data_IF_039561924941
#
_entry.id   IF_039561924941
#
_cell.length_a   1.000
_cell.length_b   1.000
_cell.length_c   1.000
_cell.angle_alpha   90.00
_cell.angle_beta   90.00
_cell.angle_gamma   90.00
#
_symmetry.space_group_name_H-M   'P 1'
#
loop_
_entity.id
_entity.type
_entity.pdbx_description
1 polymer ?
#
# COMPACT_ATOMS: atom_id res chain seq x y z
N UNK A 1 25.29 0.00 -29.50
CA UNK A 1 23.94 -0.55 -29.67
C UNK A 1 22.84 -0.59 -28.48
N UNK A 2 22.22 0.25 -29.19
CA UNK A 2 21.05 0.55 -27.72
C UNK A 2 19.72 -0.54 -27.74
N UNK A 3 20.18 -0.82 -26.37
CA UNK A 3 18.94 -1.55 -26.14
C UNK A 3 17.31 -1.13 -25.81
N UNK A 4 16.34 -1.27 -26.50
CA UNK A 4 14.97 -0.73 -25.91
C UNK A 4 14.22 -1.75 -25.43
N UNK A 5 13.88 -2.01 -23.74
CA UNK A 5 13.54 -2.93 -23.42
C UNK A 5 11.71 -3.10 -24.00
N UNK A 6 11.21 -1.97 -24.42
CA UNK A 6 9.75 -2.08 -25.03
C UNK A 6 9.84 -2.49 -26.15
N UNK A 7 10.49 -3.36 -26.82
CA UNK A 7 10.64 -4.18 -27.94
C UNK A 7 9.73 -5.56 -27.96
N UNK A 8 10.05 -5.83 -26.61
CA UNK A 8 9.40 -7.24 -26.27
C UNK A 8 7.73 -7.34 -25.63
N UNK A 9 6.99 -5.77 -25.95
CA UNK A 9 5.53 -5.61 -26.02
C UNK A 9 4.65 -4.76 -27.03
N UNK A 10 5.20 -5.95 -28.17
CA UNK A 10 3.94 -5.44 -28.99
C UNK A 10 3.21 -6.88 -29.59
N UNK A 11 2.16 -6.91 -28.49
CA UNK A 11 0.90 -7.89 -29.37
C UNK A 11 0.66 -7.88 -30.54
N UNK A 12 0.91 -9.11 -31.49
CA UNK A 12 0.28 -9.07 -32.71
C UNK A 12 -1.14 -8.70 -32.37
N UNK A 13 -2.18 -7.73 -33.26
CA UNK A 13 -3.58 -7.66 -33.91
C UNK A 13 -3.88 -8.68 -34.26
N UNK A 14 -5.00 -9.41 -32.98
CA UNK A 14 -5.41 -10.60 -33.85
C UNK A 14 -7.51 -9.72 -33.38
N UNK A 15 -7.84 -9.32 -34.53
CA UNK A 15 -9.40 -9.49 -34.20
C UNK A 15 -9.94 -10.87 -33.63
N UNK A 16 -10.63 -10.64 -32.69
CA UNK A 16 -11.77 -11.84 -32.02
C UNK A 16 -12.37 -11.42 -30.88
N UNK A 17 -13.67 -11.13 -30.71
CA UNK A 17 -15.12 -11.69 -30.32
C UNK A 17 -14.69 -12.40 -29.24
N UNK A 18 -14.54 -11.66 -28.24
CA UNK A 18 -14.91 -12.43 -27.08
C UNK A 18 -15.50 -11.64 -25.70
N UNK A 19 -17.35 -11.79 -25.63
CA UNK A 19 -18.00 -11.96 -24.86
C UNK A 19 -17.77 -12.66 -23.57
N UNK A 20 -17.34 -11.71 -22.18
CA UNK A 20 -16.93 -12.42 -21.21
C UNK A 20 -17.98 -12.12 -19.86
N UNK A 21 -18.76 -12.83 -19.75
CA UNK A 21 -20.54 -13.30 -18.80
C UNK A 21 -19.51 -13.16 -17.42
N UNK A 22 -19.99 -11.67 -16.90
CA UNK A 22 -19.38 -11.95 -15.29
C UNK A 22 -21.04 -11.77 -14.34
N UNK A 23 -21.35 -13.44 -14.44
CA UNK A 23 -22.26 -13.63 -13.43
C UNK A 23 -22.08 -14.50 -12.42
N UNK A 24 -21.43 -14.67 -11.52
CA UNK A 24 -21.86 -15.67 -10.52
C UNK A 24 -21.95 -14.65 -8.89
N UNK A 25 -22.95 -15.32 -8.42
CA UNK A 25 -23.68 -14.24 -7.77
C UNK A 25 -23.73 -15.19 -5.93
N UNK A 26 -23.70 -14.67 -5.11
CA UNK A 26 -24.62 -14.74 -4.15
C UNK A 26 -23.75 -16.38 -3.00
N UNK A 27 -23.82 -15.50 -1.82
CA UNK A 27 -24.40 -16.01 -0.07
C UNK A 27 -24.02 -15.49 1.16
N UNK A 28 -25.09 -14.83 1.26
CA UNK A 28 -24.94 -13.64 2.55
C UNK A 28 -25.90 -15.01 3.51
N UNK A 29 -25.85 -15.54 4.63
CA UNK A 29 -26.22 -16.58 5.47
C UNK A 29 -27.11 -15.66 6.84
N UNK A 30 -27.86 -15.22 6.89
CA UNK A 30 -28.75 -14.59 8.12
C UNK A 30 -28.44 -15.42 9.25
N UNK A 31 -28.28 -14.55 10.43
CA UNK A 31 -28.24 -15.44 11.80
C UNK A 31 -27.80 -14.41 12.47
N UNK A 32 -29.06 -13.85 13.23
CA UNK A 32 -29.74 -12.99 14.60
C UNK A 32 -28.50 -12.29 15.71
N UNK A 33 -28.95 -11.35 15.03
CA UNK A 33 -29.34 -10.03 16.16
C UNK A 33 -30.47 -9.59 16.14
N UNK A 34 -31.28 -9.40 17.04
CA UNK A 34 -32.76 -9.29 17.59
C UNK A 34 -32.73 -8.12 18.57
N UNK A 35 -33.86 -6.95 17.30
CA UNK A 35 -34.01 -5.85 18.35
C UNK A 35 -34.19 -4.75 17.26
N UNK A 36 -35.65 -4.60 17.32
CA UNK A 36 -36.74 -3.52 16.93
C UNK A 36 -35.97 -2.90 15.98
N UNK A 37 -36.23 -3.28 14.16
CA UNK A 37 -36.43 -2.09 12.84
C UNK A 37 -37.96 -2.04 12.54
N UNK A 38 -38.83 -0.74 12.72
CA UNK A 38 -39.54 -0.44 11.98
C UNK A 38 -39.90 -1.14 10.36
N UNK A 39 -40.69 -1.33 10.73
CA UNK A 39 -41.24 -2.24 9.05
C UNK A 39 -41.54 -0.55 7.99
N UNK A 40 -40.65 -0.24 7.09
CA UNK A 40 -40.03 0.54 6.01
C UNK A 40 -40.72 -0.57 5.09
N UNK A 41 -42.04 -0.49 4.30
CA UNK A 41 -42.09 -0.84 3.20
C UNK A 41 -41.10 -1.46 2.34
N UNK A 42 -40.70 -2.93 2.11
CA UNK A 42 -39.27 -3.04 1.12
C UNK A 42 -39.64 -3.39 -0.30
N UNK A 43 -40.83 -2.23 -1.09
CA UNK A 43 -41.22 -2.44 -2.30
C UNK A 43 -40.51 -1.52 -3.17
N UNK A 44 -39.42 -1.71 -3.84
CA UNK A 44 -39.42 -1.01 -4.84
C UNK A 44 -37.54 -0.25 -4.77
N UNK A 45 -36.66 -1.22 -3.84
CA UNK A 45 -35.35 -0.63 -3.60
C UNK A 45 -34.52 -1.03 -4.93
N UNK A 46 -34.36 0.32 -5.86
CA UNK A 46 -32.88 0.48 -6.91
C UNK A 46 -31.61 -0.38 -6.04
N UNK A 47 -31.66 -1.98 -6.79
CA UNK A 47 -30.40 -2.66 -6.42
C UNK A 47 -28.80 -2.16 -7.48
N UNK A 48 -28.89 -0.96 -8.10
CA UNK A 48 -28.44 -0.59 -8.88
C UNK A 48 -26.87 -0.12 -8.31
N UNK A 49 -25.98 -0.11 -9.22
CA UNK A 49 -24.68 0.71 -8.63
C UNK A 49 -25.16 2.29 -7.69
N UNK A 50 -24.06 2.38 -6.81
CA UNK A 50 -24.34 3.70 -6.64
C UNK A 50 -24.33 5.19 -7.61
N UNK A 51 -25.00 6.11 -7.47
CA UNK A 51 -24.95 7.19 -8.62
C UNK A 51 -25.34 8.40 -7.75
N UNK A 52 -24.20 9.27 -8.26
CA UNK A 52 -24.31 10.34 -7.82
C UNK A 52 -25.38 11.47 -7.12
N UNK A 53 -26.34 10.71 -7.49
CA UNK A 53 -27.91 11.38 -6.87
C UNK A 53 -27.82 10.48 -5.37
N UNK A 54 -27.47 9.70 -5.31
CA UNK A 54 -27.62 8.84 -4.05
C UNK A 54 -26.52 9.78 -2.95
N UNK A 55 -26.23 10.34 -3.40
CA UNK A 55 -25.16 11.54 -2.36
C UNK A 55 -25.77 12.54 -1.69
N UNK A 56 -25.62 13.10 -0.24
CA UNK A 56 -26.10 14.02 0.14
C UNK A 56 -25.86 15.42 -1.02
N UNK A 57 -26.72 15.94 -1.37
CA UNK A 57 -26.82 17.33 -1.54
C UNK A 57 -25.87 18.21 -0.89
N UNK A 58 -24.81 18.99 -1.52
CA UNK A 58 -23.93 20.01 -0.93
C UNK A 58 -24.53 21.17 -0.68
N UNK A 59 -25.72 21.25 0.35
CA UNK A 59 -26.12 22.57 0.40
C UNK A 59 -25.81 22.94 2.19
N UNK A 60 -26.17 24.26 2.92
CA UNK A 60 -26.19 24.76 4.25
C UNK A 60 -26.68 23.12 5.37
N UNK A 61 -27.73 22.32 4.85
CA UNK A 61 -28.42 21.50 5.69
C UNK A 61 -27.87 20.08 5.83
N UNK A 62 -26.42 20.03 4.99
CA UNK A 62 -25.59 18.90 5.07
C UNK A 62 -24.62 19.10 6.15
N UNK A 63 -24.48 18.50 7.88
CA UNK A 63 -24.02 18.84 8.56
C UNK A 63 -22.34 17.71 8.30
N UNK A 64 -21.49 19.12 8.71
CA UNK A 64 -19.66 18.61 8.36
C UNK A 64 -20.00 17.43 8.81
N UNK A 65 -19.99 17.00 9.97
CA UNK A 65 -19.51 15.31 10.77
C UNK A 65 -20.13 14.13 9.43
N UNK A 66 -21.40 14.20 8.84
CA UNK A 66 -21.89 13.69 7.62
C UNK A 66 -20.75 13.39 6.60
N UNK A 67 -20.29 14.82 6.54
CA UNK A 67 -19.31 14.51 5.22
C UNK A 67 -18.39 14.31 5.25
N UNK A 68 -17.69 14.10 6.51
CA UNK A 68 -16.18 13.37 7.01
C UNK A 68 -16.45 12.91 7.38
N UNK A 69 -17.40 12.01 7.98
CA UNK A 69 -17.63 10.20 8.08
C UNK A 69 -17.56 10.04 6.43
N UNK A 70 -18.60 10.50 6.05
CA UNK A 70 -18.33 9.80 4.40
C UNK A 70 -16.87 9.52 3.71
N UNK A 71 -16.26 10.95 3.73
CA UNK A 71 -15.26 10.84 3.36
C UNK A 71 -13.92 9.95 3.81
N UNK A 72 -14.06 9.97 5.29
CA UNK A 72 -13.37 8.97 6.04
C UNK A 72 -13.74 7.31 5.28
N UNK A 73 -14.91 7.14 5.19
CA UNK A 73 -15.13 5.53 4.81
C UNK A 73 -14.94 5.97 3.67
N UNK A 74 -14.43 6.06 2.69
CA UNK A 74 -14.37 6.35 1.49
C UNK A 74 -12.71 6.46 1.30
N UNK A 75 -12.02 5.93 1.84
CA UNK A 75 -10.57 6.18 2.23
C UNK A 75 -10.84 4.20 1.43
N UNK A 76 -9.27 4.18 0.69
CA UNK A 76 -9.03 2.90 0.34
C UNK A 76 -8.66 1.54 1.58
N UNK A 77 -9.13 0.68 1.44
CA UNK A 77 -8.58 -0.10 2.03
C UNK A 77 -7.41 -0.04 2.50
N UNK A 78 -6.78 -0.76 3.75
CA UNK A 78 -5.07 -1.20 3.31
C UNK A 78 -4.75 -2.06 2.55
N UNK A 79 -3.89 -1.72 0.98
CA UNK A 79 -3.60 -2.73 0.47
C UNK A 79 -2.18 -3.75 1.23
N UNK A 80 -2.72 -4.66 1.35
CA UNK A 80 -1.92 -5.98 1.48
C UNK A 80 -0.73 -6.48 0.24
N UNK A 81 0.05 -6.40 0.72
CA UNK A 81 1.57 -6.87 -0.16
C UNK A 81 1.20 -5.98 -1.72
N UNK A 82 0.51 -6.51 -2.91
CA UNK A 82 0.30 -5.64 -4.10
C UNK A 82 -1.04 -5.73 -4.51
N UNK A 83 -2.09 -6.39 -3.45
CA UNK A 83 -3.47 -5.52 -4.01
C UNK A 83 -4.72 -6.81 -3.40
N UNK A 84 -4.13 -7.70 -2.52
CA UNK A 84 -5.15 -8.17 -1.48
C UNK A 84 -5.92 -7.18 -0.28
N UNK A 85 -7.50 -6.95 -1.10
CA UNK A 85 -8.29 -6.32 -0.15
C UNK A 85 -7.84 -7.26 0.63
N UNK A 86 -8.14 -6.94 2.31
CA UNK A 86 -8.96 -7.40 3.79
C UNK A 86 -10.67 -7.04 3.64
N UNK A 87 -11.23 -8.35 3.52
CA UNK A 87 -13.09 -7.65 4.25
C UNK A 87 -12.80 -7.98 5.41
N UNK A 88 -13.33 -6.27 6.12
CA UNK A 88 -13.18 -5.76 7.07
C UNK A 88 -14.21 -5.79 8.10
N UNK A 89 -14.43 -6.51 9.23
CA UNK A 89 -15.66 -6.28 10.02
C UNK A 89 -15.59 -4.82 10.41
N UNK A 90 -17.41 -4.53 10.68
CA UNK A 90 -17.48 -3.12 10.57
C UNK A 90 -16.93 -2.33 12.01
N UNK A 91 -16.53 -2.66 13.04
CA UNK A 91 -16.16 -2.43 14.22
C UNK A 91 -14.21 -2.15 13.60
N UNK A 92 -13.72 -2.85 12.64
CA UNK A 92 -12.16 -3.14 12.24
C UNK A 92 -12.30 -1.85 11.49
N UNK A 93 -13.26 -1.68 10.33
CA UNK A 93 -13.13 -1.04 9.66
C UNK A 93 -13.08 0.70 10.46
N UNK A 94 -13.94 1.02 11.38
CA UNK A 94 -14.32 2.53 12.13
C UNK A 94 -13.15 2.56 12.39
N UNK A 95 -12.50 1.73 13.07
CA UNK A 95 -11.36 1.46 14.20
C UNK A 95 -9.98 2.18 12.85
N UNK A 96 -10.20 1.72 11.55
CA UNK A 96 -8.95 1.99 10.92
C UNK A 96 -9.32 3.23 10.41
N UNK A 97 -10.66 3.52 9.93
CA UNK A 97 -11.02 4.51 9.27
C UNK A 97 -11.31 6.07 10.28
N UNK A 98 -10.90 5.88 11.66
CA UNK A 98 -10.80 6.72 12.62
C UNK A 98 -12.09 7.57 12.73
N UNK A 99 -13.30 6.54 12.92
CA UNK A 99 -14.27 6.66 13.37
C UNK A 99 -15.22 6.30 14.50
N UNK A 100 -15.84 7.35 15.21
CA UNK A 100 -16.39 6.81 16.24
C UNK A 100 -17.64 6.39 16.19
N UNK A 101 -17.71 4.99 16.57
CA UNK A 101 -19.32 4.60 16.50
C UNK A 101 -20.15 5.76 16.73
N UNK A 102 -20.27 6.79 17.47
CA UNK A 102 -21.61 7.72 17.51
C UNK A 102 -21.66 8.28 16.18
N UNK A 103 -20.16 8.86 15.81
CA UNK A 103 -20.78 9.61 14.53
C UNK A 103 -20.74 8.49 13.37
N UNK A 104 -20.44 7.57 13.21
CA UNK A 104 -21.11 6.75 12.22
C UNK A 104 -22.68 6.44 12.11
N UNK A 105 -23.18 5.70 13.91
CA UNK A 105 -24.55 6.52 13.92
C UNK A 105 -25.33 7.33 13.61
N UNK A 106 -25.06 8.69 14.22
CA UNK A 106 -25.08 9.76 13.56
C UNK A 106 -25.59 10.28 12.07
N UNK A 107 -24.09 9.76 11.17
CA UNK A 107 -24.12 9.83 10.15
C UNK A 107 -25.64 8.78 9.27
N UNK A 108 -25.26 7.21 9.52
CA UNK A 108 -26.27 6.50 9.37
C UNK A 108 -27.70 6.68 9.36
N UNK A 109 -27.78 7.54 10.41
CA UNK A 109 -28.97 7.74 10.90
C UNK A 109 -29.40 9.03 10.15
N UNK A 110 -28.87 10.21 9.94
CA UNK A 110 -29.09 11.30 9.10
C UNK A 110 -29.51 10.55 8.06
N UNK A 111 -28.63 10.26 6.58
CA UNK A 111 -28.61 9.45 5.50
C UNK A 111 -30.00 9.14 5.61
N UNK A 112 -30.76 8.18 6.39
CA UNK A 112 -31.97 7.42 6.49
C UNK A 112 -32.62 8.69 6.53
N UNK A 113 -32.92 9.79 7.75
CA UNK A 113 -34.07 10.64 7.54
C UNK A 113 -34.26 11.98 6.47
N UNK A 114 -33.14 11.78 5.79
CA UNK A 114 -33.04 13.07 4.43
C UNK A 114 -33.26 12.19 3.24
N UNK A 115 -33.47 10.70 2.82
CA UNK A 115 -33.92 10.27 1.75
C UNK A 115 -32.46 9.40 1.54
N UNK A 116 -31.56 9.00 1.65
CA UNK A 116 -30.24 8.97 1.36
C UNK A 116 -30.15 7.41 1.70
N UNK A 117 -31.51 6.58 1.17
CA UNK A 117 -31.34 4.93 1.82
C UNK A 117 -30.52 4.07 1.24
N UNK A 118 -30.00 4.16 0.01
CA UNK A 118 -29.40 3.73 -0.85
C UNK A 118 -28.03 3.57 -0.32
N UNK A 119 -27.08 4.50 -0.32
CA UNK A 119 -26.03 4.91 0.35
C UNK A 119 -26.10 4.77 2.48
N UNK A 120 -27.14 5.04 2.71
CA UNK A 120 -26.91 4.55 4.11
C UNK A 120 -27.22 2.88 4.06
N UNK A 121 -27.61 1.92 3.13
CA UNK A 121 -27.48 0.69 2.99
C UNK A 121 -25.88 0.42 3.05
N UNK A 122 -25.41 1.37 1.68
CA UNK A 122 -24.23 0.57 1.05
C UNK A 122 -22.95 1.28 1.99
N UNK A 123 -22.66 2.19 2.96
CA UNK A 123 -22.15 3.34 3.90
C UNK A 123 -20.52 2.42 4.38
N UNK A 124 -20.60 1.16 4.77
CA UNK A 124 -19.56 0.29 4.94
C UNK A 124 -18.70 0.17 4.07
N UNK A 125 -19.46 -0.01 2.77
CA UNK A 125 -18.19 -0.33 1.56
C UNK A 125 -18.85 0.64 0.54
N UNK A 126 -18.60 1.67 0.73
CA UNK A 126 -18.87 2.79 -1.13
C UNK A 126 -17.64 2.51 -1.70
N UNK A 127 -18.10 1.91 -2.95
CA UNK A 127 -17.06 1.79 -3.71
C UNK A 127 -16.79 3.06 -4.40
N UNK A 128 -15.20 3.34 -4.47
CA UNK A 128 -14.62 4.37 -5.71
C UNK A 128 -14.66 4.12 -6.78
N UNK A 129 -15.87 5.09 -7.35
CA UNK A 129 -16.05 4.93 -8.51
C UNK A 129 -16.31 6.39 -9.30
N UNK A 130 -16.52 6.77 -10.77
CA UNK A 130 -16.70 7.85 -11.47
C UNK A 130 -18.25 8.61 -10.49
N UNK A 131 -19.00 7.83 -9.96
CA UNK A 131 -20.08 9.02 -9.57
C UNK A 131 -19.31 9.43 -8.28
N UNK A 132 -18.25 8.78 -7.24
CA UNK A 132 -17.89 9.13 -6.27
C UNK A 132 -17.10 10.57 -6.51
N UNK A 133 -16.49 9.72 -7.81
CA UNK A 133 -15.06 10.92 -8.07
C UNK A 133 -15.64 12.45 -8.36
N UNK A 134 -17.07 12.28 -9.10
CA UNK A 134 -18.00 13.43 -9.24
C UNK A 134 -18.64 13.91 -8.10
N UNK A 135 -18.78 13.23 -7.23
CA UNK A 135 -19.11 14.16 -6.09
C UNK A 135 -18.37 14.52 -5.29
N UNK A 136 -17.13 13.84 -5.16
CA UNK A 136 -15.54 15.03 -4.14
C UNK A 136 -14.96 15.98 -5.35
N UNK A 137 -15.10 16.48 -6.41
CA UNK A 137 -15.33 17.49 -7.57
C UNK A 137 -16.46 18.62 -7.61
N UNK A 138 -17.38 18.31 -6.80
CA UNK A 138 -18.58 19.05 -6.39
C UNK A 138 -18.40 19.28 -5.14
N UNK A 139 -17.63 18.58 -4.37
CA UNK A 139 -17.21 18.98 -2.51
C UNK A 139 -16.09 19.74 -3.19
N UNK A 140 -14.81 19.58 -3.97
CA UNK A 140 -13.79 20.89 -3.91
C UNK A 140 -14.55 22.16 -4.66
N UNK A 141 -15.91 21.97 -4.87
CA UNK A 141 -16.29 23.24 -5.87
C UNK A 141 -17.27 23.93 -5.34
N UNK A 142 -17.65 23.44 -4.10
CA UNK A 142 -18.48 23.66 -2.44
C UNK A 142 -17.91 24.57 -1.75
N UNK A 143 -18.63 24.87 -0.76
CA UNK A 143 -18.25 26.04 0.34
C UNK A 143 -17.56 25.37 1.79
N UNK A 144 -18.11 24.03 1.43
CA UNK A 144 -17.20 23.03 2.54
C UNK A 144 -15.93 22.79 2.41
N UNK A 145 -15.05 23.45 1.30
CA UNK A 145 -13.81 23.30 1.19
C UNK A 145 -13.15 24.87 2.22
N UNK A 146 -13.56 25.16 2.79
CA UNK A 146 -13.46 26.16 3.65
C UNK A 146 -12.94 25.57 5.06
N UNK A 147 -13.61 24.65 5.40
CA UNK A 147 -13.73 23.55 6.29
C UNK A 147 -11.49 22.98 6.05
N UNK A 148 -11.00 22.82 7.18
CA UNK A 148 -9.42 22.22 6.34
C UNK A 148 -9.39 20.79 7.11
N UNK A 149 -10.14 20.22 7.33
CA UNK A 149 -10.13 18.40 7.46
C UNK A 149 -10.93 18.25 6.28
N UNK A 150 -11.71 18.85 5.72
CA UNK A 150 -13.05 18.52 4.48
C UNK A 150 -12.28 18.65 3.53
N UNK A 151 -11.08 19.80 3.39
CA UNK A 151 -10.67 20.07 2.24
C UNK A 151 -9.38 19.10 2.18
N UNK A 152 -8.92 18.39 3.72
CA UNK A 152 -7.59 17.46 3.14
C UNK A 152 -8.32 16.33 2.75
N UNK A 153 -9.09 15.46 3.27
CA UNK A 153 -9.89 14.89 3.23
C UNK A 153 -10.60 14.43 1.58
N UNK A 154 -10.70 15.10 1.03
CA UNK A 154 -11.45 14.97 -0.35
C UNK A 154 -10.17 15.44 -0.96
N UNK A 155 -8.93 15.80 -1.33
CA UNK A 155 -7.76 15.79 -1.72
C UNK A 155 -7.18 14.60 -1.54
N UNK A 156 -6.96 13.77 -0.84
CA UNK A 156 -6.83 12.63 -0.40
C UNK A 156 -7.38 11.56 -1.05
N UNK A 157 -8.85 11.88 -0.99
CA UNK A 157 -9.60 10.32 -1.81
C UNK A 157 -9.53 10.65 -2.68
N UNK A 158 -9.43 11.72 -3.55
CA UNK A 158 -8.97 11.62 -5.03
C UNK A 158 -7.40 11.23 -5.23
N UNK A 159 -6.79 12.03 -4.62
CA UNK A 159 -4.91 11.48 -4.57
C UNK A 159 -4.63 10.15 -4.78
N UNK A 160 -5.42 9.34 -3.62
CA UNK A 160 -5.42 8.02 -3.41
C UNK A 160 -5.84 6.83 -4.43
N UNK A 161 -6.61 7.59 -5.47
CA UNK A 161 -7.34 7.10 -6.52
C UNK A 161 -6.83 7.51 -7.87
N UNK A 162 -5.92 8.30 -8.15
CA UNK A 162 -4.86 8.53 -9.21
C UNK A 162 -4.48 7.84 -9.67
N UNK A 163 -3.71 6.66 -9.22
CA UNK A 163 -2.39 6.07 -9.70
C UNK A 163 -1.36 6.80 -8.91
N UNK A 164 -0.25 5.54 -8.85
CA UNK A 164 1.00 5.17 -8.12
C UNK A 164 1.64 6.60 -7.72
N UNK A 165 1.69 7.34 -9.05
CA UNK A 165 2.35 8.36 -8.85
C UNK A 165 1.86 9.47 -8.24
N UNK A 166 0.25 9.83 -8.17
CA UNK A 166 0.01 10.88 -7.28
C UNK A 166 -0.75 10.56 -6.00
N UNK A 167 -0.30 9.49 -5.66
CA UNK A 167 -0.58 8.27 -4.30
C UNK A 167 0.45 9.57 -3.29
N UNK A 168 -0.03 9.49 -2.34
CA UNK A 168 0.32 10.24 -1.12
C UNK A 168 1.45 9.48 -0.38
N UNK A 169 2.37 9.55 0.22
CA UNK A 169 2.94 8.93 1.69
C UNK A 169 2.02 7.90 1.69
N UNK A 170 2.37 6.80 2.06
CA UNK A 170 1.42 5.68 2.74
C UNK A 170 2.28 4.93 3.84
N UNK A 171 1.98 3.73 4.46
CA UNK A 171 2.66 2.33 4.96
C UNK A 171 2.17 1.57 4.27
N UNK A 172 2.59 0.43 3.67
CA UNK A 172 2.36 -0.60 3.19
C UNK A 172 2.56 -1.25 3.88
N UNK A 173 1.31 -2.31 4.02
CA UNK A 173 1.54 -3.77 4.90
C UNK A 173 1.73 -5.00 4.47
N UNK A 174 3.02 -5.08 4.76
CA UNK A 174 3.40 -6.81 3.74
C UNK A 174 3.14 -8.03 4.92
N UNK A 175 2.30 -8.82 4.56
CA UNK A 175 2.32 -10.35 4.99
C UNK A 175 2.70 -11.19 4.48
N UNK A 176 3.82 -11.72 5.16
CA UNK A 176 4.27 -13.01 4.57
C UNK A 176 4.51 -14.42 5.51
N UNK A 177 3.72 -15.28 4.90
CA UNK A 177 3.27 -17.00 5.87
C UNK A 177 4.23 -17.33 6.66
N UNK A 178 5.56 -16.54 6.93
CA UNK A 178 6.51 -17.97 7.84
C UNK A 178 6.82 -16.37 8.49
N UNK A 179 6.97 -15.57 8.47
CA UNK A 179 6.54 -14.19 9.85
C UNK A 179 5.80 -14.16 10.32
N UNK A 180 5.86 -14.48 12.09
CA UNK A 180 5.19 -14.07 13.22
C UNK A 180 4.49 -12.46 12.77
N UNK A 181 4.79 -11.72 12.37
CA UNK A 181 4.04 -9.98 12.45
C UNK A 181 4.77 -9.62 10.81
N UNK A 182 3.40 -8.99 10.77
CA UNK A 182 3.33 -7.92 9.22
C UNK A 182 4.90 -7.14 9.27
N UNK A 183 5.37 -6.76 7.80
CA UNK A 183 6.59 -5.66 7.90
C UNK A 183 5.35 -4.25 7.26
N UNK A 184 6.18 -3.49 7.62
CA UNK A 184 5.28 -2.40 7.95
C UNK A 184 6.28 -1.25 6.91
N UNK A 185 6.06 -0.99 5.92
CA UNK A 185 6.89 -0.11 4.76
C UNK A 185 6.24 1.13 4.82
N UNK A 186 6.87 2.60 5.25
CA UNK A 186 6.86 3.75 4.60
C UNK A 186 7.55 3.74 3.19
N UNK A 187 6.25 3.84 2.50
CA UNK A 187 6.60 4.42 0.99
C UNK A 187 6.30 5.89 0.46
N UNK A 188 6.90 7.16 0.56
CA UNK A 188 7.35 8.25 0.49
C UNK A 188 6.16 8.58 -1.07
N UNK A 189 5.73 9.26 -1.18
CA UNK A 189 5.20 10.17 -2.49
C UNK A 189 5.78 9.72 -3.43
N UNK A 190 6.14 9.38 -4.85
CA UNK A 190 6.56 9.64 -5.90
C UNK A 190 6.75 10.85 -6.65
N UNK A 191 8.09 11.25 -5.95
CA UNK A 191 8.28 12.47 -6.39
C UNK A 191 9.98 11.82 -7.41
N UNK A 192 10.56 12.79 -8.49
CA UNK A 192 11.49 12.33 -9.43
C UNK A 192 12.53 11.77 -9.26
N UNK A 193 12.92 12.15 -7.44
CA UNK A 193 13.98 11.50 -6.79
C UNK A 193 13.69 10.45 -5.90
N UNK A 194 12.50 9.81 -5.82
CA UNK A 194 11.93 9.04 -4.99
C UNK A 194 12.43 7.87 -5.65
N UNK A 195 12.59 7.19 -6.34
CA UNK A 195 12.20 5.88 -7.24
C UNK A 195 12.78 4.67 -6.67
N UNK A 196 13.45 4.82 -5.72
CA UNK A 196 14.49 4.21 -4.73
C UNK A 196 13.92 3.96 -3.87
N UNK A 197 12.54 4.42 -3.51
CA UNK A 197 11.75 4.47 -2.16
C UNK A 197 10.88 3.74 -2.09
N UNK A 198 10.44 3.11 -3.12
CA UNK A 198 9.43 1.89 -3.27
C UNK A 198 9.96 0.67 -3.87
N UNK A 199 8.71 -0.09 -3.36
CA UNK A 199 8.84 -1.57 -2.88
C UNK A 199 8.99 -2.20 -3.90
N UNK A 200 9.47 -3.21 -4.99
CA UNK A 200 9.58 -4.08 -5.87
C UNK A 200 8.95 -5.32 -5.62
N UNK A 201 8.00 -5.61 -7.16
CA UNK A 201 7.60 -7.23 -6.70
C UNK A 201 8.73 -8.47 -6.48
N UNK A 202 10.28 -7.86 -6.97
CA UNK A 202 10.97 -8.83 -6.73
C UNK A 202 11.51 -8.90 -5.59
N UNK A 203 11.76 -7.74 -4.73
CA UNK A 203 11.89 -7.95 -3.21
C UNK A 203 10.56 -8.97 -2.50
N UNK A 204 9.30 -8.56 -2.78
CA UNK A 204 8.40 -9.34 -2.24
C UNK A 204 8.93 -11.41 -2.35
N UNK A 205 8.75 -11.28 -3.64
CA UNK A 205 8.85 -12.53 -4.16
C UNK A 205 10.38 -13.41 -3.48
N UNK A 206 11.16 -12.55 -3.19
CA UNK A 206 12.61 -12.93 -2.58
C UNK A 206 12.23 -12.82 -0.90
N UNK A 207 11.62 -12.22 -0.37
CA UNK A 207 11.40 -12.40 1.42
C UNK A 207 10.68 -13.63 1.32
N UNK A 208 9.45 -13.61 0.88
CA UNK A 208 8.48 -15.20 0.85
C UNK A 208 9.14 -16.62 0.48
N UNK A 209 10.37 -16.22 -0.88
CA UNK A 209 11.22 -17.47 -0.64
C UNK A 209 12.19 -17.81 0.25
N UNK A 210 13.01 -16.67 0.92
CA UNK A 210 13.57 -16.79 1.82
C UNK A 210 12.83 -17.22 3.19
N UNK A 211 12.02 -16.44 3.93
CA UNK A 211 11.21 -16.72 4.92
C UNK A 211 10.47 -18.58 4.70
N UNK A 212 10.46 -18.99 3.57
CA UNK A 212 10.02 -20.55 3.49
C UNK A 212 11.74 -21.45 3.94
N UNK A 213 12.48 -20.98 2.95
CA UNK A 213 13.86 -21.93 2.56
C UNK A 213 14.95 -21.60 3.27
N UNK A 214 15.09 -20.78 3.93
CA UNK A 214 16.09 -20.07 5.00
C UNK A 214 16.36 -20.77 5.64
N UNK A 215 16.24 -22.07 6.21
CA UNK A 215 16.51 -23.45 7.37
C UNK A 215 16.79 -24.32 6.37
N UNK A 216 17.39 -24.32 5.34
CA UNK A 216 17.66 -25.27 4.43
C UNK A 216 19.20 -24.61 2.94
N UNK A 217 19.24 -22.78 3.60
CA UNK A 217 20.13 -22.39 3.26
C UNK A 217 21.25 -22.18 4.14
N UNK A 218 22.74 -22.70 3.89
CA UNK A 218 23.65 -22.34 4.98
C UNK A 218 23.91 -20.72 5.30
N UNK A 219 23.27 -19.85 5.70
CA UNK A 219 23.22 -19.09 6.09
C UNK A 219 23.76 -18.85 7.62
N UNK A 220 24.94 -18.38 8.03
CA UNK A 220 25.42 -17.98 8.79
C UNK A 220 26.26 -16.97 9.22
N UNK A 221 26.22 -16.12 10.48
CA UNK A 221 26.71 -14.93 10.31
C UNK A 221 25.92 -13.71 9.92
N UNK A 222 26.36 -12.19 9.80
CA UNK A 222 25.70 -11.20 9.43
C UNK A 222 26.07 -11.19 7.85
N UNK A 223 24.69 -10.50 7.64
CA UNK A 223 24.14 -10.66 5.63
C UNK A 223 23.95 -9.36 5.43
N UNK A 224 24.64 -9.13 4.24
CA UNK A 224 24.98 -7.45 3.75
C UNK A 224 23.81 -7.94 2.23
N UNK A 225 23.07 -6.88 2.51
CA UNK A 225 21.87 -6.56 2.23
C UNK A 225 22.25 -5.36 0.89
N UNK A 226 22.36 -5.30 -0.76
CA UNK A 226 22.71 -4.59 -1.59
C UNK A 226 21.64 -3.94 -1.87
N UNK A 227 21.27 -2.19 -2.17
CA UNK A 227 20.07 -1.57 -2.81
C UNK A 227 18.85 -2.08 -2.16
N UNK A 228 19.17 -2.04 -0.50
CA UNK A 228 18.08 -2.36 0.05
C UNK A 228 16.48 -1.52 -0.25
N UNK A 229 16.45 -0.46 -0.84
CA UNK A 229 15.27 0.57 -1.23
C UNK A 229 14.22 0.93 0.41
N UNK A 230 13.69 0.08 0.16
CA UNK A 230 12.70 0.32 1.70
C UNK A 230 13.10 -1.02 2.55
N UNK A 231 14.08 -1.96 2.44
CA UNK A 231 14.78 -2.66 3.16
C UNK A 231 13.91 -4.26 3.31
N UNK A 232 12.86 -4.19 2.78
CA UNK A 232 11.69 -5.47 2.65
C UNK A 232 12.44 -6.72 3.17
N UNK A 233 13.62 -6.89 2.53
CA UNK A 233 14.38 -8.32 2.74
C UNK A 233 15.03 -8.66 3.58
N UNK A 234 15.55 -7.43 3.46
CA UNK A 234 16.39 -7.16 4.98
C UNK A 234 16.09 -7.67 6.37
N UNK A 235 14.76 -6.28 6.68
CA UNK A 235 13.72 -6.81 7.59
C UNK A 235 12.72 -8.10 7.82
N UNK A 236 12.82 -8.54 6.53
CA UNK A 236 12.53 -10.10 6.53
C UNK A 236 13.22 -10.97 7.37
N UNK A 237 14.76 -10.94 6.84
CA UNK A 237 15.71 -11.88 7.39
C UNK A 237 15.70 -11.40 9.10
N UNK A 238 15.77 -10.10 9.32
CA UNK A 238 15.94 -9.42 11.02
C UNK A 238 14.73 -10.32 11.47
N UNK A 239 13.97 -10.48 11.04
CA UNK A 239 12.51 -11.29 11.58
C UNK A 239 12.75 -12.55 12.07
N UNK A 240 13.52 -12.93 10.68
CA UNK A 240 14.00 -14.61 10.94
C UNK A 240 15.27 -14.75 11.90
N UNK A 241 15.48 -13.88 12.75
CA UNK A 241 16.31 -13.94 13.98
C UNK A 241 17.87 -13.60 13.20
N UNK A 242 18.06 -13.30 11.73
CA UNK A 242 19.38 -13.06 10.96
C UNK A 242 19.84 -11.01 11.72
N UNK A 243 21.33 -11.10 11.68
CA UNK A 243 21.97 -10.24 11.99
C UNK A 243 22.12 -9.60 10.48
N UNK A 244 21.85 -8.78 10.14
CA UNK A 244 21.47 -7.94 8.54
C UNK A 244 21.93 -6.22 8.32
N UNK A 245 22.79 -6.25 7.67
CA UNK A 245 23.47 -4.95 7.37
C UNK A 245 22.79 -4.27 5.91
N UNK A 246 22.00 -3.55 6.18
CA UNK A 246 21.17 -2.92 5.46
C UNK A 246 21.82 -1.86 4.30
N UNK A 247 22.36 -1.70 3.30
CA UNK A 247 22.96 -0.78 2.36
C UNK A 247 22.16 -0.04 1.39
N UNK A 248 22.46 1.06 1.47
CA UNK A 248 21.72 1.81 -0.60
C UNK A 248 22.34 3.64 -0.04
N UNK A 249 21.87 3.99 -1.07
CA UNK A 249 22.41 5.31 -1.60
C UNK A 249 22.10 6.60 -0.05
N UNK A 250 22.96 7.81 -0.13
CA UNK A 250 22.13 8.28 1.31
C UNK A 250 21.69 8.92 0.97
N UNK A 251 20.38 8.72 -0.13
CA UNK A 251 19.14 9.23 -0.28
C UNK A 251 17.70 9.03 0.01
N UNK A 252 18.06 7.24 0.84
CA UNK A 252 17.07 6.37 0.68
C UNK A 252 17.82 5.78 1.95
N UNK A 253 18.77 5.84 2.75
CA UNK A 253 18.89 5.66 4.16
C UNK A 253 18.19 6.42 5.66
N UNK A 254 17.43 7.40 5.32
CA UNK A 254 16.53 8.28 6.09
C UNK A 254 15.25 7.34 6.38
N UNK A 255 14.56 6.74 5.19
CA UNK A 255 13.45 6.22 4.71
C UNK A 255 13.94 4.43 5.33
N UNK A 256 14.66 3.80 4.53
CA UNK A 256 15.27 2.70 4.88
C UNK A 256 15.54 2.44 7.00
N UNK A 257 16.33 3.50 7.43
CA UNK A 257 16.15 3.61 8.90
C UNK A 257 14.68 3.57 9.69
N UNK A 258 13.51 4.28 8.73
CA UNK A 258 12.22 4.71 9.69
C UNK A 258 11.69 3.34 9.59
N UNK A 259 11.92 2.71 8.40
CA UNK A 259 11.24 1.20 7.97
C UNK A 259 12.06 -0.05 8.73
N UNK A 260 12.99 0.09 9.23
CA UNK A 260 13.85 -1.16 10.48
C UNK A 260 13.36 -0.63 11.61
N UNK A 261 12.88 0.74 12.02
CA UNK A 261 12.22 1.26 13.32
C UNK A 261 10.94 0.75 13.50
N UNK A 262 10.18 1.07 12.25
CA UNK A 262 8.82 0.60 12.46
C UNK A 262 8.79 -0.96 12.30
N UNK A 263 9.47 -1.42 12.45
CA UNK A 263 9.36 -2.80 12.21
C UNK A 263 10.30 -3.79 13.66
N UNK A 264 10.86 -2.75 14.72
CA UNK A 264 11.16 -2.97 16.05
C UNK A 264 12.54 -4.11 15.31
N UNK A 265 13.24 -4.16 14.75
CA UNK A 265 14.26 -4.99 14.07
C UNK A 265 15.52 -4.30 14.28
N UNK A 266 16.34 -5.30 14.89
CA UNK A 266 17.62 -4.63 15.09
C UNK A 266 18.27 -4.90 13.40
N UNK A 267 18.71 -3.83 12.85
CA UNK A 267 19.78 -3.63 11.82
C UNK A 267 20.25 -2.60 11.39
N UNK A 268 21.57 -2.60 11.40
CA UNK A 268 22.20 -1.57 10.88
C UNK A 268 22.04 -1.23 9.16
N UNK A 269 21.85 0.48 9.09
CA UNK A 269 21.74 0.89 8.04
C UNK A 269 22.93 1.98 7.72
N UNK A 270 23.64 1.32 6.54
CA UNK A 270 24.63 1.77 6.13
C UNK A 270 24.59 2.85 4.75
N UNK A 271 25.42 3.67 4.10
CA UNK A 271 25.95 4.13 2.86
C UNK A 271 26.70 3.50 1.91
N UNK A 272 26.33 2.68 1.39
CA UNK A 272 27.43 1.39 -0.10
C UNK A 272 26.91 2.31 -1.30
N UNK A 273 27.16 3.10 -1.92
CA UNK A 273 27.55 3.80 -3.06
C UNK A 273 28.50 2.77 -4.04
N UNK A 274 28.12 2.17 -4.67
CA UNK A 274 28.81 0.69 -5.44
C UNK A 274 29.80 1.52 -6.18
N UNK A 275 29.84 3.34 -6.86
CA UNK A 275 30.94 3.70 -7.90
C UNK A 275 31.78 4.00 -6.27
N UNK A 276 31.57 4.33 -5.31
CA UNK A 276 32.48 4.97 -4.52
C UNK A 276 32.21 4.47 -3.15
N UNK A 277 32.78 3.07 -2.45
CA UNK A 277 32.48 2.52 -1.48
C UNK A 277 33.05 3.06 -0.39
N UNK A 278 34.09 4.26 -0.26
CA UNK A 278 35.24 4.68 0.94
C UNK A 278 34.00 5.03 2.01
N UNK A 279 33.51 5.28 1.98
CA UNK A 279 32.57 5.76 3.48
C UNK A 279 32.09 4.35 4.02
N UNK A 280 31.71 3.61 3.22
CA UNK A 280 31.23 2.25 4.00
C UNK A 280 32.71 1.35 4.55
N UNK A 281 33.64 1.81 3.82
CA UNK A 281 35.20 1.41 4.59
C UNK A 281 35.31 2.18 5.69
N UNK A 282 35.12 3.35 5.66
CA UNK A 282 35.52 3.87 7.24
C UNK A 282 34.88 3.24 8.52
N UNK A 283 33.45 2.93 7.98
CA UNK A 283 32.57 2.60 8.95
C UNK A 283 33.15 0.99 9.79
N UNK A 284 32.66 0.13 8.36
CA UNK A 284 32.63 -1.53 8.70
C UNK A 284 34.35 -2.10 8.47
N UNK A 285 35.48 -1.07 8.03
CA UNK A 285 36.85 -1.64 7.66
C UNK A 285 37.06 -2.10 6.08
N UNK A 286 38.25 -2.14 5.57
CA UNK A 286 38.42 -2.83 4.39
C UNK A 286 38.46 -4.18 4.45
N UNK A 287 38.74 -4.74 5.39
CA UNK A 287 38.33 -6.40 5.23
C UNK A 287 37.30 -6.79 5.76
N UNK A 288 36.42 -6.59 5.89
CA UNK A 288 35.19 -6.52 6.17
C UNK A 288 34.46 -7.70 5.03
N UNK A 289 33.88 -8.92 5.63
CA UNK A 289 33.37 -9.96 4.45
C UNK A 289 32.16 -10.64 5.24
N UNK A 290 31.18 -10.99 3.86
CA UNK A 290 29.96 -11.29 4.28
C UNK A 290 29.71 -12.83 3.79
N UNK A 291 29.60 -13.57 4.51
CA UNK A 291 28.95 -15.19 3.87
C UNK A 291 28.07 -14.86 2.60
N UNK A 292 26.80 -14.19 3.40
CA UNK A 292 25.74 -14.25 2.52
C UNK A 292 25.38 -12.84 2.03
N UNK A 293 25.25 -12.30 0.73
CA UNK A 293 24.79 -11.46 0.53
C UNK A 293 23.59 -11.72 -0.39
N UNK A 294 22.72 -10.44 -0.05
CA UNK A 294 21.44 -10.20 -0.88
C UNK A 294 21.46 -9.34 -1.74
N UNK A 295 20.53 -9.58 -2.90
CA UNK A 295 19.88 -8.36 -3.62
C UNK A 295 18.97 -8.86 -4.25
N UNK A 296 18.06 -7.62 -4.28
CA UNK A 296 16.56 -7.81 -5.35
C UNK A 296 16.73 -6.49 -6.05
N UNK A 297 16.34 -7.07 -7.55
CA UNK A 297 16.10 -6.42 -8.71
C UNK A 297 17.31 -5.01 -8.53
N UNK A 298 18.53 -5.00 -8.99
CA UNK A 298 19.77 -4.13 -8.71
C UNK A 298 19.97 -3.54 -10.10
N UNK A 299 19.25 -4.27 -11.15
CA UNK A 299 19.92 -3.35 -12.82
C UNK A 299 18.88 -3.06 -13.67
N UNK A 300 18.87 -1.53 -13.55
CA UNK A 300 18.29 -0.39 -14.09
C UNK A 300 19.11 0.03 -14.89
N UNK A 301 20.76 0.29 -14.97
CA UNK A 301 21.24 0.68 -16.33
C UNK A 301 22.74 -0.10 -16.85
N UNK A 302 23.01 -0.24 -17.60
CA UNK A 302 24.20 -0.76 -18.22
C UNK A 302 25.34 -1.30 -17.71
N UNK A 303 25.61 -0.60 -16.62
CA UNK A 303 26.64 0.00 -15.71
C UNK A 303 26.81 -1.30 -14.15
N UNK A 304 24.88 -1.61 -13.68
CA UNK A 304 25.08 -1.85 -12.50
C UNK A 304 25.53 -3.59 -12.38
N UNK A 305 25.60 -4.34 -13.73
CA UNK A 305 26.21 -5.43 -13.68
C UNK A 305 27.64 -5.33 -13.59
N UNK A 306 28.35 -4.81 -13.82
CA UNK A 306 29.69 -4.28 -13.61
C UNK A 306 29.95 -3.91 -11.99
N UNK A 307 29.42 -3.24 -11.86
CA UNK A 307 29.55 -2.43 -9.76
C UNK A 307 28.92 -3.63 -9.08
N UNK A 308 28.23 -4.19 -9.39
CA UNK A 308 27.24 -5.45 -8.80
C UNK A 308 28.59 -6.20 -8.36
N UNK A 309 28.77 -6.75 -9.63
CA UNK A 309 30.51 -7.86 -9.63
C UNK A 309 31.15 -7.59 -9.03
N UNK A 310 31.96 -6.37 -8.76
CA UNK A 310 32.84 -5.69 -7.98
C UNK A 310 32.86 -5.86 -6.77
N UNK A 311 31.42 -5.19 -6.68
CA UNK A 311 31.20 -5.29 -4.98
C UNK A 311 30.70 -6.06 -4.78
N UNK A 312 30.12 -7.41 -4.87
CA UNK A 312 30.43 -8.92 -4.01
C UNK A 312 31.17 -9.27 -4.48
N UNK A 313 32.37 -9.21 -5.01
CA UNK A 313 33.51 -9.93 -5.00
C UNK A 313 34.43 -9.16 -3.93
N UNK A 314 34.19 -7.87 -4.01
CA UNK A 314 34.71 -7.07 -2.76
C UNK A 314 34.74 -7.79 -0.83
N UNK A 315 32.94 -7.96 -1.00
CA UNK A 315 32.83 -8.19 0.29
C UNK A 315 32.30 -9.44 0.84
N UNK A 316 32.53 -10.43 -0.15
CA UNK A 316 32.04 -11.74 -0.24
C UNK A 316 33.18 -12.57 -0.01
N UNK A 317 33.98 -13.37 0.67
CA UNK A 317 34.81 -14.62 0.35
C UNK A 317 34.78 -15.10 -0.81
N UNK A 318 35.94 -15.58 -1.78
CA UNK A 318 36.10 -16.11 -2.84
C UNK A 318 35.47 -18.09 -2.55
N UNK A 319 34.71 -18.35 -2.84
CA UNK A 319 34.21 -19.22 -2.97
C UNK A 319 35.12 -20.84 -2.74
#
# INVERSE_FOLDING_TARGET
>A
MDFDPLSFFTPDSTDGDDHVDTNNGIILRDGDVGGFIPNVDDEGLDEGPLHILDFPQLNRRLPAAVLISLLKLLARNEETNFGKEETLMLDQLLVQRSIDLEDYGFTLQWLRDHGYVKLARCLPDVPFNQDTFQYLNKILSSHFIEDADIAQLTSLRISENCGRTARPQFTRKIIIDHLETPILLNEPALTSDSLGLKTWGSSLVLSELLAKTHEALDIHGEILELGAGTGLVGIALSKLGYEVVLTDLPEILDNLRKNVELNSVDSECHVLDWTDPSSFVEIKGPDVKYTTVVVADPIYSPEHPQWLFRITATYTDSP
#
